data_IF_488056081659
#
_entry.id   IF_488056081659
#
_cell.length_a   1.000
_cell.length_b   1.000
_cell.length_c   1.000
_cell.angle_alpha   90.00
_cell.angle_beta   90.00
_cell.angle_gamma   90.00
#
_symmetry.space_group_name_H-M   'P 1'
#
loop_
_entity.id
_entity.type
_entity.pdbx_description
1 polymer ?
#
# COMPACT_ATOMS: atom_id res chain seq x y z
N UNK A 1 0.85 24.75 -12.01
CA UNK A 1 0.57 23.76 -13.27
C UNK A 1 -0.30 22.31 -12.48
N UNK A 2 -1.17 21.58 -13.80
CA UNK A 2 -0.74 20.54 -13.55
C UNK A 2 -0.31 19.52 -13.68
N UNK A 3 -0.15 18.69 -12.73
CA UNK A 3 0.42 17.59 -13.08
C UNK A 3 0.23 16.41 -13.61
N UNK A 4 1.39 15.95 -14.21
CA UNK A 4 1.25 15.02 -15.13
C UNK A 4 1.34 13.67 -14.62
N UNK A 5 0.08 12.68 -14.53
CA UNK A 5 0.41 11.40 -13.65
C UNK A 5 0.60 9.93 -14.11
N UNK A 6 1.50 8.98 -13.68
CA UNK A 6 1.94 8.01 -14.26
C UNK A 6 1.34 6.76 -13.03
N UNK A 7 0.38 5.53 -13.93
CA UNK A 7 -0.43 4.52 -12.75
C UNK A 7 0.33 3.56 -13.03
N UNK A 8 1.56 2.76 -12.23
CA UNK A 8 1.97 1.51 -12.27
C UNK A 8 1.27 0.55 -11.39
N UNK A 9 0.96 -0.56 -11.89
CA UNK A 9 0.28 -1.28 -11.41
C UNK A 9 -1.07 -1.08 -11.42
N UNK A 10 -2.26 -0.76 -12.81
CA UNK A 10 -3.73 -0.32 -12.07
C UNK A 10 -4.62 -1.91 -11.50
N UNK A 11 -4.21 -2.26 -10.50
CA UNK A 11 -5.04 -3.09 -9.72
C UNK A 11 -6.07 -2.50 -8.69
N UNK A 12 -6.24 -3.24 -7.46
CA UNK A 12 -6.83 -2.32 -6.47
C UNK A 12 -6.98 -0.97 -6.67
N UNK A 13 -5.75 -1.28 -6.08
CA UNK A 13 -5.12 0.15 -5.55
C UNK A 13 -5.03 0.97 -6.57
N UNK A 14 -4.27 1.05 -7.57
CA UNK A 14 -4.22 2.20 -8.75
C UNK A 14 -5.13 2.67 -9.86
N UNK A 15 -5.99 1.28 -9.52
CA UNK A 15 -7.43 1.38 -10.44
C UNK A 15 -7.88 2.44 -9.53
N UNK A 16 -8.30 2.40 -8.35
CA UNK A 16 -9.15 3.38 -7.02
C UNK A 16 -7.99 4.62 -7.37
N UNK A 17 -7.63 5.23 -7.20
CA UNK A 17 -6.81 5.94 -6.71
C UNK A 17 -5.95 6.63 -7.70
N UNK A 18 -5.79 6.18 -9.22
CA UNK A 18 -5.45 7.09 -10.21
C UNK A 18 -6.76 7.11 -10.87
N UNK A 19 -7.84 6.21 -10.72
CA UNK A 19 -9.44 6.37 -10.92
C UNK A 19 -9.69 8.00 -10.22
N UNK A 20 -9.79 8.10 -9.30
CA UNK A 20 -10.20 8.94 -8.97
C UNK A 20 -9.61 10.46 -9.02
N UNK A 21 -8.49 10.06 -9.08
CA UNK A 21 -7.50 11.71 -9.88
C UNK A 21 -8.14 11.97 -11.73
N UNK A 22 -8.01 10.92 -12.19
CA UNK A 22 -8.55 11.02 -13.49
C UNK A 22 -10.16 11.38 -13.57
N UNK A 23 -10.98 11.00 -12.92
CA UNK A 23 -12.50 11.62 -12.63
C UNK A 23 -12.53 12.77 -12.56
N UNK A 24 -11.86 13.40 -11.59
CA UNK A 24 -11.40 14.36 -11.09
C UNK A 24 -10.92 15.70 -12.18
N UNK A 25 -10.58 15.35 -13.38
CA UNK A 25 -10.18 16.11 -14.52
C UNK A 25 -8.31 16.09 -14.66
N UNK A 26 -7.43 15.04 -13.79
CA UNK A 26 -6.27 15.29 -13.85
C UNK A 26 -5.90 14.64 -14.87
N UNK A 27 -4.69 14.88 -15.39
CA UNK A 27 -3.60 14.41 -16.61
C UNK A 27 -3.31 12.94 -15.74
N UNK A 28 -3.75 11.84 -16.10
CA UNK A 28 -3.30 10.11 -15.65
C UNK A 28 -3.08 9.48 -16.74
N UNK A 29 -2.13 8.56 -16.84
CA UNK A 29 -1.44 7.84 -17.72
C UNK A 29 -1.30 6.60 -16.93
N UNK A 30 -1.88 5.55 -17.35
CA UNK A 30 -2.31 4.15 -16.64
C UNK A 30 -1.47 2.93 -17.62
N UNK A 31 -0.49 2.39 -16.42
CA UNK A 31 -0.33 1.03 -17.22
C UNK A 31 -1.47 -0.27 -16.84
N UNK A 32 -1.57 -0.73 -17.80
CA UNK A 32 -2.21 -2.06 -17.94
C UNK A 32 -1.64 -2.98 -18.07
N UNK A 33 -1.62 -4.13 -17.82
CA UNK A 33 -1.20 -5.52 -18.42
C UNK A 33 -2.45 -6.32 -19.34
N UNK A 34 -2.89 -7.25 -18.02
CA UNK A 34 -3.62 -8.02 -18.46
C UNK A 34 -5.05 -7.57 -19.25
N UNK A 35 -5.49 -6.27 -18.88
CA UNK A 35 -6.79 -5.42 -19.24
C UNK A 35 -6.31 -4.72 -19.88
N UNK A 36 -5.43 -4.58 -20.67
CA UNK A 36 -5.28 -3.37 -21.85
C UNK A 36 -6.20 -2.85 -22.71
N UNK A 37 -6.41 -4.17 -23.44
CA UNK A 37 -7.48 -4.14 -24.59
C UNK A 37 -8.60 -4.44 -24.13
N UNK A 38 -8.93 -4.36 -23.15
CA UNK A 38 -10.47 -4.34 -22.62
C UNK A 38 -10.53 -3.11 -21.78
N UNK A 39 -9.89 -2.38 -21.17
CA UNK A 39 -10.34 -0.97 -20.65
C UNK A 39 -9.87 -0.09 -22.00
N UNK A 40 -8.95 -0.13 -22.84
CA UNK A 40 -9.02 0.65 -24.04
C UNK A 40 -10.41 0.76 -25.02
N UNK A 41 -10.69 -0.35 -24.70
CA UNK A 41 -12.36 -0.60 -25.88
C UNK A 41 -13.82 -0.36 -24.58
N UNK A 42 -13.59 -0.24 -23.58
CA UNK A 42 -14.77 -0.36 -22.37
C UNK A 42 -14.02 0.51 -21.62
N UNK A 43 -13.06 1.30 -21.17
CA UNK A 43 -12.75 2.01 -20.47
C UNK A 43 -12.79 1.30 -18.92
N UNK A 44 -12.62 2.08 -17.73
CA UNK A 44 -12.13 1.61 -16.26
C UNK A 44 -13.61 2.21 -15.45
N UNK A 45 -13.72 0.71 -15.01
CA UNK A 45 -15.62 1.05 -14.21
C UNK A 45 -14.75 1.21 -12.26
N UNK A 46 -15.55 2.14 -11.59
CA UNK A 46 -15.27 2.07 -10.44
C UNK A 46 -16.62 1.89 -9.96
N UNK A 47 -17.32 0.90 -9.08
CA UNK A 47 -18.08 0.73 -7.71
C UNK A 47 -17.71 1.20 -6.60
N UNK A 48 -18.58 2.48 -6.14
CA UNK A 48 -17.79 2.27 -4.74
C UNK A 48 -19.04 3.20 -3.60
N UNK A 49 -18.88 3.05 -2.31
CA UNK A 49 -19.33 3.93 -1.48
C UNK A 49 -19.37 5.04 -1.24
N UNK A 50 -18.84 5.69 -2.21
CA UNK A 50 -18.57 7.02 -2.24
C UNK A 50 -19.41 7.40 -3.64
N UNK A 51 -19.66 6.62 -4.20
CA UNK A 51 -20.34 7.11 -5.73
C UNK A 51 -19.64 6.57 -6.43
N UNK A 52 -20.70 5.37 -7.89
CA UNK A 52 -20.19 5.11 -8.53
C UNK A 52 -19.09 5.70 -10.27
N UNK A 53 -18.24 5.53 -10.80
CA UNK A 53 -17.80 5.61 -11.79
C UNK A 53 -17.19 5.78 -12.45
N UNK A 54 -16.88 6.15 -14.40
CA UNK A 54 -16.59 4.98 -15.52
C UNK A 54 -16.14 6.16 -15.62
N UNK A 55 -14.83 5.61 -16.22
CA UNK A 55 -13.67 6.47 -16.93
C UNK A 55 -13.65 6.10 -18.82
N UNK A 56 -13.88 6.73 -19.41
CA UNK A 56 -14.22 6.62 -20.79
C UNK A 56 -13.53 8.21 -21.83
N UNK A 57 -13.51 8.43 -22.65
CA UNK A 57 -11.66 6.99 -23.13
C UNK A 57 -10.91 7.43 -21.58
N UNK A 58 -10.14 6.23 -21.43
CA UNK A 58 -8.79 6.13 -20.38
C UNK A 58 -7.65 6.16 -21.51
N UNK A 59 -6.38 7.02 -21.05
CA UNK A 59 -5.35 7.12 -21.26
C UNK A 59 -4.54 5.91 -21.29
N UNK A 60 -4.56 4.72 -21.75
CA UNK A 60 -4.45 3.92 -21.24
C UNK A 60 -3.33 2.71 -22.20
N UNK A 61 -2.01 2.12 -21.45
CA UNK A 61 -0.84 1.70 -22.32
C UNK A 61 -0.66 0.39 -22.01
N UNK A 62 0.41 -0.58 -22.46
CA UNK A 62 0.94 -1.76 -21.84
C UNK A 62 1.87 -1.65 -22.13
N UNK A 63 2.51 -0.79 -22.44
CA UNK A 63 4.38 -0.61 -22.21
C UNK A 63 4.52 0.58 -21.23
N UNK A 64 5.50 1.08 -20.93
CA UNK A 64 6.15 2.48 -20.33
C UNK A 64 6.65 3.37 -21.33
N UNK A 65 7.13 3.01 -22.40
CA UNK A 65 7.93 3.63 -23.77
C UNK A 65 6.95 4.01 -23.99
N UNK A 66 5.93 4.37 -24.60
CA UNK A 66 4.79 4.40 -25.10
C UNK A 66 3.88 5.52 -24.64
N UNK A 67 4.28 5.63 -23.15
CA UNK A 67 3.83 6.90 -21.94
C UNK A 67 4.73 7.56 -22.22
N UNK A 68 4.23 9.06 -21.80
CA UNK A 68 4.84 10.19 -21.79
C UNK A 68 5.36 10.33 -20.25
N UNK A 69 6.52 10.97 -20.10
CA UNK A 69 7.47 11.39 -19.06
C UNK A 69 6.43 11.89 -17.99
N UNK A 70 6.32 11.80 -16.53
CA UNK A 70 4.94 12.37 -15.75
C UNK A 70 5.98 12.80 -14.49
N UNK A 71 5.58 14.13 -14.15
CA UNK A 71 5.52 14.49 -12.91
C UNK A 71 5.97 13.74 -11.83
N UNK A 72 5.06 13.00 -11.57
CA UNK A 72 4.63 11.85 -10.40
C UNK A 72 4.50 10.46 -11.39
N UNK A 73 4.53 9.69 -10.43
CA UNK A 73 4.53 8.30 -10.95
C UNK A 73 4.02 7.33 -9.49
N UNK A 74 2.82 7.00 -9.45
CA UNK A 74 1.79 6.29 -8.47
C UNK A 74 2.64 4.78 -8.87
N UNK A 75 3.24 4.11 -8.02
CA UNK A 75 3.89 2.86 -7.87
C UNK A 75 3.06 2.01 -6.88
N UNK A 76 1.84 1.29 -7.51
CA UNK A 76 0.49 0.40 -7.15
C UNK A 76 0.59 -1.03 -7.28
N UNK A 77 2.14 -1.43 -7.99
CA UNK A 77 2.53 -3.00 -7.84
C UNK A 77 2.19 -3.75 -6.22
N UNK A 78 2.13 -5.10 -6.27
CA UNK A 78 2.36 -5.56 -5.17
C UNK A 78 4.04 -5.59 -5.05
N UNK A 79 4.68 -5.18 -4.20
CA UNK A 79 5.84 -5.34 -3.61
C UNK A 79 6.84 -6.54 -3.77
N UNK A 80 6.10 -7.95 -3.94
CA UNK A 80 6.65 -9.17 -5.03
C UNK A 80 7.09 -8.66 -6.31
N UNK A 81 6.35 -7.77 -7.08
CA UNK A 81 6.56 -7.23 -8.48
C UNK A 81 8.04 -6.65 -8.71
N UNK A 82 8.52 -5.63 -7.37
CA UNK A 82 9.55 -4.56 -7.46
C UNK A 82 10.70 -4.53 -8.57
N UNK A 83 10.77 -5.75 -8.55
CA UNK A 83 12.11 -6.24 -9.21
C UNK A 83 12.03 -5.24 -10.77
N UNK A 84 10.26 -5.23 -11.29
CA UNK A 84 9.94 -4.81 -12.48
C UNK A 84 10.44 -3.33 -12.70
N UNK A 85 10.13 -3.04 -11.48
CA UNK A 85 10.57 -1.34 -11.67
C UNK A 85 11.55 -0.53 -11.98
N UNK A 86 12.98 -1.35 -12.53
CA UNK A 86 14.16 -0.94 -13.23
C UNK A 86 14.38 -1.11 -14.10
N UNK A 87 13.12 -1.37 -14.56
CA UNK A 87 12.36 -1.63 -16.42
C UNK A 87 11.46 -0.13 -16.76
N UNK A 88 10.06 -0.45 -15.67
CA UNK A 88 9.46 0.29 -15.63
C UNK A 88 9.35 1.52 -15.23
N UNK A 89 10.30 2.18 -14.39
CA UNK A 89 10.02 3.62 -14.25
C UNK A 89 11.16 4.29 -15.29
N UNK A 90 12.37 4.02 -16.01
CA UNK A 90 12.98 5.26 -16.64
C UNK A 90 12.62 5.35 -17.79
N UNK A 91 11.39 5.32 -18.88
CA UNK A 91 10.64 5.35 -19.76
C UNK A 91 10.05 6.66 -19.17
N UNK A 92 9.33 7.37 -17.57
CA UNK A 92 8.13 8.19 -17.27
C UNK A 92 8.97 8.44 -16.66
N UNK A 93 10.62 9.04 -16.18
CA UNK A 93 10.99 9.52 -15.46
C UNK A 93 11.51 10.75 -16.48
N UNK A 94 11.43 12.34 -15.80
CA UNK A 94 12.15 13.90 -15.97
C UNK A 94 13.39 13.58 -14.74
N UNK A 95 14.06 14.83 -14.87
CA UNK A 95 14.79 14.89 -13.55
C UNK A 95 14.35 15.77 -12.28
N UNK A 96 12.56 16.34 -12.47
CA UNK A 96 12.00 16.63 -11.22
C UNK A 96 11.07 15.55 -10.81
N UNK A 97 11.01 14.48 -11.39
CA UNK A 97 9.81 13.40 -10.84
C UNK A 97 10.34 12.48 -9.72
N UNK A 98 8.77 13.02 -9.32
CA UNK A 98 8.29 12.25 -8.08
C UNK A 98 7.88 10.59 -8.33
N UNK A 99 8.46 9.94 -7.54
CA UNK A 99 7.83 8.27 -7.22
C UNK A 99 7.10 8.20 -6.12
N UNK A 100 6.05 7.68 -6.16
CA UNK A 100 5.20 7.61 -4.53
C UNK A 100 4.78 5.94 -4.56
N UNK A 101 5.71 5.62 -3.87
CA UNK A 101 5.22 4.22 -3.55
C UNK A 101 3.97 3.89 -2.51
N UNK A 102 3.01 3.32 -3.66
CA UNK A 102 1.47 2.93 -3.04
C UNK A 102 1.76 1.89 -2.14
N UNK A 103 2.53 1.21 -0.93
CA UNK A 103 2.89 -0.26 -1.21
C UNK A 103 3.23 -0.39 0.42
N UNK A 104 2.38 -1.66 0.53
CA UNK A 104 2.39 -1.94 2.08
C UNK A 104 3.89 -2.50 2.49
N UNK A 105 4.23 -2.33 3.86
CA UNK A 105 5.54 -2.69 4.41
C UNK A 105 6.79 -1.72 4.69
N UNK A 106 7.59 -2.04 5.21
CA UNK A 106 8.84 -0.99 5.51
C UNK A 106 9.88 -1.52 4.43
N UNK A 107 10.71 -0.42 4.16
CA UNK A 107 12.21 -0.60 3.41
C UNK A 107 12.02 -0.48 1.75
N UNK A 108 10.60 0.07 1.64
CA UNK A 108 10.19 -0.18 -0.19
C UNK A 108 10.96 1.23 -0.64
N UNK A 109 10.93 2.56 0.21
CA UNK A 109 11.83 3.66 -0.28
C UNK A 109 13.01 3.55 -0.16
N UNK A 110 13.91 2.92 0.46
CA UNK A 110 15.39 2.30 0.40
C UNK A 110 15.46 1.66 -0.34
N UNK A 111 15.39 0.46 -1.06
CA UNK A 111 15.44 -0.20 -1.89
C UNK A 111 15.25 0.73 -3.29
N UNK A 112 13.88 1.52 -3.61
CA UNK A 112 14.14 2.37 -4.43
C UNK A 112 14.93 2.63 -4.54
N UNK A 113 15.47 3.78 -3.99
CA UNK A 113 16.75 5.13 -3.61
C UNK A 113 17.92 4.64 -3.93
N UNK A 114 18.27 2.90 -3.61
CA UNK A 114 19.73 1.95 -3.78
C UNK A 114 19.44 1.75 -5.07
N UNK A 115 18.36 1.66 -5.83
CA UNK A 115 18.35 1.20 -7.20
C UNK A 115 18.61 2.44 -8.34
N UNK A 116 17.72 3.82 -8.05
CA UNK A 116 17.46 4.81 -8.54
C UNK A 116 18.19 6.12 -7.90
N UNK A 117 19.69 6.15 -7.59
CA UNK A 117 20.31 7.23 -6.55
C UNK A 117 19.97 8.43 -6.97
N UNK A 118 19.59 9.16 -6.49
CA UNK A 118 18.61 11.03 -6.44
C UNK A 118 17.60 10.63 -6.99
N UNK A 119 16.66 9.85 -7.47
CA UNK A 119 15.07 10.09 -7.32
C UNK A 119 15.07 10.72 -6.12
N UNK A 120 13.77 11.69 -6.58
CA UNK A 120 12.50 11.74 -5.24
C UNK A 120 12.03 11.19 -5.10
N UNK A 121 12.00 10.45 -4.23
CA UNK A 121 10.77 9.42 -3.30
C UNK A 121 10.08 9.54 -2.10
N UNK A 122 8.44 9.13 -2.27
CA UNK A 122 7.70 9.64 -1.48
C UNK A 122 6.76 8.32 -1.09
N UNK A 123 6.91 8.04 0.23
CA UNK A 123 5.81 6.80 0.49
C UNK A 123 4.26 6.82 0.58
N UNK A 124 3.39 5.95 0.45
CA UNK A 124 2.03 6.21 0.87
C UNK A 124 1.56 5.46 0.96
N UNK A 125 0.67 5.24 2.62
CA UNK A 125 -0.08 4.33 3.19
C UNK A 125 -1.57 4.19 2.77
N UNK A 126 -1.84 3.65 2.22
CA UNK A 126 -3.50 3.36 1.86
C UNK A 126 -4.57 2.90 2.57
N UNK A 127 -5.16 3.58 3.43
CA UNK A 127 -6.26 2.45 4.10
C UNK A 127 -7.70 2.24 3.37
N UNK A 128 -8.03 1.46 2.36
CA UNK A 128 -9.04 0.99 2.38
C UNK A 128 -9.50 -0.38 1.59
N UNK A 129 -10.52 -0.72 1.94
CA UNK A 129 -11.21 -1.61 1.22
C UNK A 129 -11.86 -1.95 -0.01
N UNK A 130 -10.39 -1.95 -0.85
CA UNK A 130 -11.05 -2.03 -2.53
C UNK A 130 -10.70 -3.49 -3.11
N UNK A 131 -11.06 -4.04 -4.30
CA UNK A 131 -10.79 -5.56 -4.92
C UNK A 131 -10.75 -4.82 -6.48
N UNK A 132 -10.03 -5.81 -7.12
CA UNK A 132 -10.29 -5.92 -8.67
C UNK A 132 -11.21 -6.74 -9.04
N UNK A 133 -12.58 -7.20 -8.97
CA UNK A 133 -13.25 -7.72 -9.53
C UNK A 133 -13.74 -8.23 -10.94
N UNK A 134 -12.60 -7.47 -11.81
CA UNK A 134 -13.13 -8.02 -12.93
C UNK A 134 -12.14 -7.23 -13.84
N UNK A 135 -12.17 -7.62 -15.38
CA UNK A 135 -10.95 -6.59 -16.32
C UNK A 135 -11.72 -5.01 -16.18
N UNK A 136 -10.95 -4.38 -15.89
CA UNK A 136 -11.25 -2.79 -15.73
C UNK A 136 -11.97 -2.88 -14.76
N UNK A 137 -12.32 -3.09 -13.95
CA UNK A 137 -13.70 -3.16 -13.32
C UNK A 137 -13.00 -3.48 -11.44
N UNK A 138 -13.09 -2.28 -10.70
CA UNK A 138 -12.71 -1.98 -9.28
C UNK A 138 -13.92 -2.01 -8.37
N UNK A 139 -13.73 -2.98 -7.39
CA UNK A 139 -15.35 -2.63 -5.82
C UNK A 139 -14.21 -1.93 -4.73
N UNK A 140 -14.77 -0.56 -4.50
CA UNK A 140 -14.31 -0.07 -3.47
C UNK A 140 -15.67 0.02 -2.49
N UNK A 141 -15.08 -0.77 -1.46
CA UNK A 141 -16.27 -1.43 -0.12
C UNK A 141 -16.16 -0.60 1.07
N UNK A 142 -14.95 0.19 1.27
CA UNK A 142 -15.13 0.47 2.57
C UNK A 142 -13.51 1.75 2.53
N UNK A 143 -13.71 2.79 3.68
CA UNK A 143 -12.42 3.78 4.05
C UNK A 143 -12.14 4.80 2.48
N UNK A 144 -10.70 4.43 2.34
CA UNK A 144 -10.33 4.98 0.77
C UNK A 144 -9.23 6.14 1.32
N UNK A 145 -8.77 6.75 2.75
CA UNK A 145 -8.22 7.78 2.84
C UNK A 145 -6.67 7.06 2.63
N UNK A 146 -5.28 8.05 2.49
CA UNK A 146 -4.21 7.75 2.25
C UNK A 146 -3.42 9.32 3.24
N UNK A 147 -2.65 8.75 3.68
CA UNK A 147 -1.13 9.17 4.17
C UNK A 147 0.14 9.15 2.83
N UNK A 148 0.75 10.26 2.68
CA UNK A 148 1.70 10.36 1.72
C UNK A 148 2.84 11.03 3.15
N UNK A 149 4.09 10.40 2.67
CA UNK A 149 5.38 11.34 3.38
C UNK A 149 6.36 11.48 2.37
N UNK A 150 7.20 12.06 2.62
CA UNK A 150 8.70 12.44 2.13
C UNK A 150 9.67 11.42 2.65
N UNK A 151 10.58 9.91 1.54
CA UNK A 151 11.42 9.57 1.87
C UNK A 151 12.74 10.32 1.36
N UNK A 152 12.82 10.75 -0.10
CA UNK A 152 13.81 11.68 -0.21
C UNK A 152 13.46 12.90 -0.99
N UNK A 153 11.84 12.99 -1.25
CA UNK A 153 11.63 14.40 -2.03
C UNK A 153 12.43 15.40 -0.93
N UNK A 154 12.63 16.48 -2.11
CA UNK A 154 13.48 17.62 -1.31
C UNK A 154 12.30 18.58 -1.47
N UNK A 155 11.83 18.95 -2.81
CA UNK A 155 10.56 19.75 -2.76
C UNK A 155 9.00 19.21 -1.99
N UNK A 156 8.49 20.08 -1.46
CA UNK A 156 7.67 19.88 0.02
C UNK A 156 6.82 20.57 -1.59
N UNK A 157 6.62 21.31 -2.63
CA UNK A 157 5.69 21.73 -2.93
C UNK A 157 5.01 20.81 -3.99
N UNK A 158 6.12 19.55 -4.73
CA UNK A 158 5.24 18.72 -5.17
C UNK A 158 4.95 17.91 -4.32
N UNK A 159 5.12 17.52 -3.29
CA UNK A 159 4.42 16.53 -2.53
C UNK A 159 2.87 17.34 -2.23
N UNK A 160 2.73 18.95 -1.38
CA UNK A 160 1.66 19.91 -1.19
C UNK A 160 0.87 19.33 -2.29
N UNK A 161 1.06 19.56 -3.50
CA UNK A 161 0.34 19.84 -4.73
C UNK A 161 -0.57 18.16 -5.31
N UNK A 162 0.82 17.45 -4.83
CA UNK A 162 -0.22 15.72 -4.87
C UNK A 162 -1.25 15.68 -3.76
N UNK A 163 -0.83 16.01 -2.51
CA UNK A 163 -2.25 16.10 -1.45
C UNK A 163 -3.05 16.60 -1.82
N UNK A 164 -2.89 18.11 -2.42
CA UNK A 164 -4.17 18.77 -2.94
C UNK A 164 -4.86 17.88 -4.24
N UNK A 165 -4.53 17.51 -5.06
CA UNK A 165 -4.98 16.67 -6.17
C UNK A 165 -5.70 15.38 -5.63
N UNK A 166 -4.85 15.04 -4.81
CA UNK A 166 -5.94 13.55 -4.35
C UNK A 166 -7.26 14.35 -3.48
N UNK A 167 -7.16 15.41 -2.62
CA UNK A 167 -8.15 16.07 -1.51
C UNK A 167 -9.17 16.81 -2.87
N UNK A 168 -8.61 17.51 -3.40
CA UNK A 168 -9.46 17.78 -4.99
C UNK A 168 -10.67 16.60 -5.64
N UNK A 169 -9.67 15.83 -5.35
CA UNK A 169 -10.12 14.40 -6.16
C UNK A 169 -11.43 13.49 -4.86
N UNK A 170 -11.61 14.28 -4.51
CA UNK A 170 -12.52 13.35 -2.61
C UNK A 170 -11.73 12.08 -2.51
N UNK A 171 -10.36 12.57 -2.31
CA UNK A 171 -10.05 11.03 -1.50
C UNK A 171 -9.27 12.08 -0.29
N UNK A 172 -9.67 11.94 1.13
CA UNK A 172 -8.66 12.42 2.23
C UNK A 172 -7.19 11.83 2.10
N UNK A 173 -6.55 12.56 2.57
CA UNK A 173 -5.22 12.92 1.89
C UNK A 173 -4.71 13.16 3.09
N UNK A 174 -3.08 13.21 3.69
CA UNK A 174 -2.78 13.63 4.67
C UNK A 174 -1.48 13.59 4.36
N UNK A 175 0.16 14.67 4.40
CA UNK A 175 1.31 14.68 5.05
C UNK A 175 1.33 14.38 5.97
N UNK A 176 2.48 13.32 5.53
CA UNK A 176 2.73 12.87 7.51
C UNK A 176 4.61 12.54 7.48
N UNK A 177 5.09 12.19 8.66
CA UNK A 177 6.18 11.56 8.71
C UNK A 177 6.59 10.47 8.48
N UNK A 178 6.72 9.92 7.56
CA UNK A 178 6.54 8.67 6.33
C UNK A 178 7.56 7.08 7.35
N UNK A 179 7.88 7.28 8.24
CA UNK A 179 8.59 6.19 9.10
C UNK A 179 7.46 5.95 10.29
N UNK A 180 7.84 6.56 10.79
CA UNK A 180 6.32 6.08 11.89
C UNK A 180 5.36 5.92 11.78
N UNK A 181 4.70 6.78 10.54
CA UNK A 181 3.24 6.40 9.91
C UNK A 181 3.39 4.62 9.14
N UNK A 182 4.92 4.48 8.85
CA UNK A 182 4.85 3.12 8.12
C UNK A 182 4.41 2.24 9.46
N UNK A 183 5.16 2.22 10.23
CA UNK A 183 4.89 1.25 11.78
C UNK A 183 4.00 1.14 12.09
N UNK A 184 2.90 2.29 12.20
CA UNK A 184 2.19 2.48 12.82
C UNK A 184 1.07 1.62 12.02
N UNK A 185 1.05 1.28 10.58
CA UNK A 185 0.20 0.82 9.52
C UNK A 185 0.44 -0.72 9.83
N UNK A 186 2.13 -1.05 10.03
CA UNK A 186 2.50 -1.99 10.58
C UNK A 186 1.70 -3.04 11.42
N UNK A 187 1.33 -2.39 12.82
CA UNK A 187 0.75 -2.53 14.26
C UNK A 187 -0.57 -3.23 13.72
N UNK A 188 -1.05 -2.86 12.96
CA UNK A 188 -2.44 -3.39 12.34
C UNK A 188 -2.50 -4.71 11.06
N UNK A 189 -1.35 -4.60 10.27
CA UNK A 189 -1.20 -5.56 9.14
C UNK A 189 -0.28 -6.52 9.64
N UNK A 190 0.79 -6.61 10.30
CA UNK A 190 1.56 -7.74 11.01
C UNK A 190 0.33 -8.82 11.36
N UNK A 191 -0.25 -8.33 12.43
CA UNK A 191 -1.09 -9.09 12.94
C UNK A 191 -2.31 -9.85 12.15
N UNK A 192 -3.25 -9.15 11.53
CA UNK A 192 -4.17 -9.57 10.96
C UNK A 192 -3.99 -10.10 9.35
N UNK A 193 -2.94 -9.75 9.14
CA UNK A 193 -2.66 -10.03 7.26
C UNK A 193 -2.11 -11.55 7.70
N UNK A 194 -1.51 -12.13 8.69
CA UNK A 194 -0.61 -13.32 8.88
C UNK A 194 -1.56 -13.96 9.56
N UNK A 195 -2.21 -13.92 10.91
CA UNK A 195 -3.01 -14.28 11.57
C UNK A 195 -4.14 -15.15 10.76
N UNK A 196 -4.74 -14.21 9.78
CA UNK A 196 -6.19 -14.78 9.02
C UNK A 196 -5.24 -15.72 7.87
N UNK A 197 -3.76 -15.75 7.25
CA UNK A 197 -3.62 -16.55 6.71
C UNK A 197 -2.99 -17.76 7.40
N UNK A 198 -2.25 -17.61 8.47
CA UNK A 198 -1.80 -19.18 9.03
C UNK A 198 -3.54 -19.89 10.09
N UNK A 199 -4.71 -19.19 10.22
CA UNK A 199 -5.62 -19.78 10.86
C UNK A 199 -6.79 -20.17 9.65
N UNK A 200 -6.27 -19.60 8.62
CA UNK A 200 -7.44 -19.55 7.41
C UNK A 200 -8.64 -19.39 7.66
N UNK A 201 -9.13 -17.82 8.28
CA UNK A 201 -10.10 -17.27 9.05
C UNK A 201 -9.98 -15.53 8.59
N UNK A 202 -11.33 -14.86 8.82
CA UNK A 202 -11.46 -13.83 8.42
C UNK A 202 -11.22 -12.40 9.80
N UNK A 203 -11.27 -11.45 9.62
CA UNK A 203 -11.21 -10.36 11.00
C UNK A 203 -11.89 -10.85 11.89
N UNK A 204 -13.15 -10.57 11.83
CA UNK A 204 -14.20 -10.90 12.28
C UNK A 204 -14.23 -12.24 13.77
N UNK A 205 -13.70 -13.25 12.67
CA UNK A 205 -13.70 -14.80 13.45
C UNK A 205 -12.41 -14.86 14.67
N UNK A 206 -11.68 -13.78 14.40
CA UNK A 206 -9.91 -13.59 15.31
C UNK A 206 -10.79 -13.27 16.38
N UNK A 207 -11.35 -11.87 16.38
CA UNK A 207 -12.35 -10.55 16.83
C UNK A 207 -13.15 -11.29 17.84
N UNK A 208 -13.75 -12.42 17.44
CA UNK A 208 -14.91 -12.49 18.33
C UNK A 208 -14.16 -13.94 19.14
N UNK A 209 -12.94 -14.25 19.43
CA UNK A 209 -12.21 -15.33 19.99
C UNK A 209 -11.06 -14.56 21.13
N UNK A 210 -11.75 -14.83 22.57
CA UNK A 210 -10.73 -14.40 23.10
C UNK A 210 -9.32 -13.97 23.23
N UNK A 211 -8.85 -15.74 22.94
CA UNK A 211 -7.58 -15.68 22.89
C UNK A 211 -6.69 -15.41 21.75
N UNK A 212 -7.71 -15.45 20.51
CA UNK A 212 -7.03 -14.80 19.04
C UNK A 212 -6.98 -13.52 19.66
N UNK A 213 -8.26 -12.72 20.20
CA UNK A 213 -7.68 -11.63 19.98
C UNK A 213 -6.74 -10.87 21.01
N UNK A 214 -6.63 -11.45 22.37
CA UNK A 214 -5.51 -11.26 23.04
C UNK A 214 -4.05 -11.44 22.37
N UNK A 215 -3.86 -12.19 21.56
CA UNK A 215 -2.67 -13.05 20.41
C UNK A 215 -2.66 -11.49 19.57
N UNK A 216 -3.53 -11.05 19.18
CA UNK A 216 -3.58 -9.83 17.91
C UNK A 216 -2.93 -8.75 19.04
N UNK A 217 -3.59 -8.27 19.98
CA UNK A 217 -2.89 -7.54 21.25
C UNK A 217 -1.01 -7.75 21.49
N UNK A 218 -1.00 -8.62 21.71
CA UNK A 218 0.19 -9.02 22.07
C UNK A 218 1.53 -8.85 20.67
N UNK A 219 1.16 -9.34 19.44
CA UNK A 219 1.74 -9.05 18.20
C UNK A 219 1.58 -8.04 18.06
N UNK A 220 0.35 -6.71 18.26
CA UNK A 220 0.52 -5.58 18.12
C UNK A 220 1.56 -4.78 19.18
N UNK A 221 1.53 -4.88 20.12
CA UNK A 221 2.71 -4.44 21.44
C UNK A 221 3.80 -5.01 20.85
N UNK A 222 4.43 -5.71 20.39
CA UNK A 222 5.52 -6.44 19.90
C UNK A 222 6.04 -5.04 18.78
N UNK A 223 4.93 -4.71 17.61
CA UNK A 223 5.57 -3.87 16.06
C UNK A 223 5.62 -2.59 17.10
N UNK A 224 4.80 -2.53 18.25
CA UNK A 224 5.01 -0.98 19.09
C UNK A 224 6.05 -1.04 19.31
N UNK A 225 7.02 -1.71 20.05
CA UNK A 225 7.86 -1.85 20.82
C UNK A 225 9.20 -2.14 20.24
N UNK A 226 9.25 -2.88 19.00
CA UNK A 226 9.83 -2.39 18.22
C UNK A 226 10.27 -1.27 17.34
N UNK A 227 9.10 -0.81 16.94
CA UNK A 227 9.36 0.72 16.34
C UNK A 227 9.48 1.78 17.00
N UNK A 228 9.67 1.65 18.51
CA UNK A 228 9.97 2.53 19.20
C UNK A 228 11.20 2.31 19.72
N UNK A 229 11.97 1.48 19.27
CA UNK A 229 13.35 1.06 19.81
C UNK A 229 14.11 1.70 18.38
N UNK A 230 13.71 1.02 16.76
CA UNK A 230 13.97 1.82 16.34
C UNK A 230 14.08 3.03 15.69
N UNK A 231 13.01 3.78 16.30
CA UNK A 231 12.45 4.96 16.44
C UNK A 231 13.83 5.98 17.00
N UNK A 232 14.74 5.10 18.27
CA UNK A 232 15.22 5.90 19.33
C UNK A 232 15.19 7.43 19.60
N UNK A 233 14.07 7.49 20.08
CA UNK A 233 13.59 9.13 20.68
C UNK A 233 12.77 9.69 19.24
N UNK A 234 12.86 9.34 18.22
CA UNK A 234 12.93 10.43 17.08
C UNK A 234 11.34 10.02 17.35
N UNK A 235 10.97 9.45 17.71
CA UNK A 235 9.37 8.77 17.76
C UNK A 235 8.67 7.95 18.57
N UNK A 236 7.64 8.08 18.94
CA UNK A 236 7.07 7.48 19.91
C UNK A 236 5.61 6.48 19.85
N UNK A 237 5.34 5.73 19.31
CA UNK A 237 3.94 5.12 19.49
C UNK A 237 3.56 4.38 20.69
N UNK A 238 2.35 5.36 20.99
CA UNK A 238 1.80 4.66 22.58
C UNK A 238 1.18 3.14 22.60
N UNK A 239 1.18 2.53 23.17
CA UNK A 239 0.83 0.95 23.40
C UNK A 239 -0.62 1.12 23.30
N UNK A 240 -1.57 2.05 23.91
CA UNK A 240 -3.01 2.16 23.84
C UNK A 240 -3.03 2.11 22.01
N UNK A 241 -2.32 2.44 21.07
CA UNK A 241 -2.41 2.20 19.72
C UNK A 241 -3.20 0.92 19.56
N UNK A 242 -2.80 -0.36 20.24
CA UNK A 242 -3.12 -1.71 19.99
C UNK A 242 -4.39 -1.61 20.81
N UNK A 243 -4.80 -1.07 21.36
CA UNK A 243 -6.44 -1.24 21.88
C UNK A 243 -7.49 -0.09 21.04
N UNK A 244 -6.87 0.94 20.44
CA UNK A 244 -7.55 1.78 19.66
C UNK A 244 -7.80 1.30 18.65
N UNK A 245 -7.02 0.06 17.84
CA UNK A 245 -6.92 -0.59 16.95
C UNK A 245 -7.71 -1.99 16.79
N UNK A 246 -7.61 -2.47 17.83
CA UNK A 246 -8.73 -3.67 18.03
C UNK A 246 -10.45 -2.67 18.46
N UNK A 247 -10.84 -1.77 18.86
CA UNK A 247 -11.85 -1.21 19.11
C UNK A 247 -12.06 -0.71 17.62
N UNK A 248 -11.49 -0.34 16.62
CA UNK A 248 -11.51 0.20 15.25
C UNK A 248 -11.97 -1.06 14.51
N UNK A 249 -11.15 -2.05 14.62
CA UNK A 249 -11.57 -2.81 14.03
C UNK A 249 -12.38 -3.95 14.23
N UNK A 250 -13.22 -4.06 15.58
CA UNK A 250 -14.51 -4.05 16.36
C UNK A 250 -15.78 -3.63 15.57
N UNK A 251 -15.63 -2.60 14.86
CA UNK A 251 -16.63 -1.66 14.22
C UNK A 251 -16.51 -1.61 12.72
N UNK A 252 -15.34 -2.48 12.34
CA UNK A 252 -15.12 -2.81 10.23
C UNK A 252 -16.23 -4.32 9.95
N UNK A 253 -16.80 -3.73 9.00
CA UNK A 253 -17.27 -4.80 8.45
C UNK A 253 -16.19 -5.86 8.49
N UNK A 254 -16.66 -7.19 8.51
CA UNK A 254 -15.99 -7.98 8.20
C UNK A 254 -15.10 -8.40 7.21
N UNK A 255 -13.87 -8.44 7.09
CA UNK A 255 -13.16 -7.76 5.84
C UNK A 255 -12.37 -9.35 6.13
N UNK A 256 -11.89 -9.41 4.49
CA UNK A 256 -10.30 -10.53 4.32
C UNK A 256 -9.41 -9.68 3.96
N UNK A 257 -8.47 -9.40 4.88
CA UNK A 257 -7.03 -8.53 4.94
C UNK A 257 -6.22 -8.49 3.37
N UNK A 258 -5.93 -8.36 2.36
CA UNK A 258 -5.63 -8.35 1.19
C UNK A 258 -4.02 -9.11 1.11
N UNK A 259 -3.72 -10.07 2.15
CA UNK A 259 -2.63 -11.10 2.14
C UNK A 259 -3.41 -12.65 2.14
N UNK A 260 -4.71 -12.49 2.99
CA UNK A 260 -5.49 -13.59 2.98
C UNK A 260 -6.18 -13.74 1.67
N UNK A 261 -6.52 -12.26 1.26
CA UNK A 261 -7.44 -12.45 -0.37
C UNK A 261 -6.11 -12.98 -1.54
N UNK A 262 -5.10 -12.77 -1.59
CA UNK A 262 -3.61 -13.22 -2.08
C UNK A 262 -3.90 -14.46 -1.57
N UNK A 263 -3.60 -15.31 0.02
CA UNK A 263 -3.50 -16.71 -0.09
C UNK A 263 -4.57 -17.83 -0.98
N UNK A 264 -5.93 -16.92 -0.94
CA UNK A 264 -6.64 -17.78 -1.39
C UNK A 264 -7.03 -17.29 -2.70
N UNK A 265 -6.10 -16.73 -3.01
CA UNK A 265 -6.41 -17.11 -4.45
C UNK A 265 -5.22 -17.49 -5.84
N UNK A 266 -3.91 -18.26 -4.15
CA UNK A 266 -2.80 -18.63 -4.46
C UNK A 266 -2.06 -17.33 -5.72
N UNK A 267 -2.10 -16.46 -4.94
CA UNK A 267 -0.69 -15.26 -4.80
C UNK A 267 0.42 -15.27 -4.19
N UNK A 268 1.48 -14.40 -4.42
CA UNK A 268 2.88 -14.36 -4.42
C UNK A 268 2.34 -13.57 -2.78
N UNK A 269 2.56 -14.08 -1.72
CA UNK A 269 2.51 -13.16 -0.20
C UNK A 269 3.69 -12.23 0.30
N UNK A 270 3.33 -10.62 0.23
CA UNK A 270 4.41 -9.80 0.47
C UNK A 270 4.68 -9.88 1.55
N UNK A 271 5.60 -11.35 2.43
CA UNK A 271 6.02 -11.06 3.63
C UNK A 271 7.30 -10.58 3.52
N UNK A 272 8.58 -10.44 2.05
CA UNK A 272 9.38 -9.57 2.84
C UNK A 272 9.19 -8.11 3.35
N UNK A 273 8.36 -7.28 2.83
CA UNK A 273 8.53 -6.05 3.41
C UNK A 273 7.23 -5.75 4.85
N UNK A 274 6.48 -6.67 4.61
CA UNK A 274 5.68 -6.43 5.78
C UNK A 274 5.85 -7.21 7.09
N UNK A 275 7.10 -8.41 7.18
CA UNK A 275 7.39 -9.05 7.71
C UNK A 275 8.71 -8.85 8.74
N UNK A 276 9.66 -9.89 7.41
CA UNK A 276 11.19 -10.00 7.65
C UNK A 276 12.03 -8.49 7.61
N UNK A 277 11.63 -7.21 6.73
CA UNK A 277 12.52 -6.02 6.74
C UNK A 277 11.74 -5.62 8.59
N UNK A 278 10.40 -5.11 8.95
CA UNK A 278 10.73 -4.79 10.67
C UNK A 278 11.42 -5.89 10.93
N UNK A 279 11.70 -7.04 11.62
CA UNK A 279 11.85 -7.91 12.08
C UNK A 279 13.48 -7.80 11.73
N UNK A 280 14.29 -7.79 10.79
CA UNK A 280 15.32 -7.66 10.85
C UNK A 280 15.65 -5.68 11.17
N UNK A 281 14.76 -4.86 10.97
CA UNK A 281 15.34 -3.29 11.21
C UNK A 281 15.01 -3.67 12.98
N UNK A 282 14.23 -4.29 13.58
CA UNK A 282 14.22 -4.32 15.01
C UNK A 282 15.51 -4.90 15.66
N UNK A 283 16.10 -6.07 14.46
CA UNK A 283 17.39 -7.22 15.39
C UNK A 283 18.11 -5.97 15.55
N UNK A 284 18.74 -4.78 14.31
CA UNK A 284 19.69 -3.92 14.30
C UNK A 284 19.61 -3.30 15.12
N UNK A 285 18.13 -2.70 15.79
CA UNK A 285 18.15 -1.83 16.87
C UNK A 285 18.41 -2.81 18.51
N UNK A 286 18.39 -4.15 18.63
CA UNK A 286 18.53 -4.82 19.65
C UNK A 286 17.67 -5.11 20.15
N UNK A 287 15.85 -5.01 19.60
CA UNK A 287 14.78 -5.79 19.91
C UNK A 287 14.53 -7.04 19.14
N UNK A 288 14.24 -8.19 19.99
CA UNK A 288 13.91 -9.52 19.30
C UNK A 288 12.41 -9.57 19.18
N UNK A 289 11.85 -9.84 17.77
CA UNK A 289 10.34 -9.50 17.28
C UNK A 289 10.27 -10.80 17.93
N UNK A 290 9.86 -11.95 18.55
CA UNK A 290 10.30 -13.03 19.14
C UNK A 290 8.70 -13.92 18.21
N UNK A 291 7.78 -13.15 18.69
CA UNK A 291 6.12 -13.45 18.29
C UNK A 291 6.12 -13.11 16.83
N UNK A 292 6.46 -12.25 16.22
CA UNK A 292 6.19 -11.51 14.83
C UNK A 292 7.31 -13.07 13.93
N UNK A 293 8.42 -13.17 14.65
CA UNK A 293 9.48 -13.61 13.60
C UNK A 293 8.92 -15.57 13.88
N UNK A 294 8.23 -15.94 14.47
CA UNK A 294 7.45 -17.32 14.13
C UNK A 294 6.16 -16.86 13.67
N UNK A 295 5.18 -15.97 13.33
CA UNK A 295 4.43 -15.60 12.46
C UNK A 295 4.33 -15.96 11.14
N UNK A 296 6.00 -15.07 10.97
CA UNK A 296 7.11 -14.88 9.60
C UNK A 296 6.69 -16.55 8.88
N UNK A 297 7.92 -17.05 9.87
CA UNK A 297 8.07 -18.55 9.79
C UNK A 297 7.01 -19.84 9.02
N UNK A 298 5.80 -19.21 9.43
CA UNK A 298 4.80 -20.00 9.29
C UNK A 298 4.29 -19.63 7.46
N UNK A 299 4.38 -18.15 7.51
CA UNK A 299 3.67 -17.79 6.55
C UNK A 299 4.89 -18.36 5.30
N UNK A 300 6.23 -18.12 5.46
CA UNK A 300 6.96 -18.66 4.70
C UNK A 300 6.63 -20.31 4.51
N UNK A 301 6.42 -21.12 5.44
CA UNK A 301 5.95 -22.65 5.01
C UNK A 301 5.01 -22.95 4.42
N UNK A 302 3.68 -21.72 4.76
CA UNK A 302 2.42 -21.83 3.35
C UNK A 302 2.88 -21.73 2.35
N UNK A 303 3.47 -20.30 2.05
CA UNK A 303 3.92 -19.96 0.63
C UNK A 303 4.57 -20.83 -0.04
N UNK A 304 5.40 -21.98 0.47
CA UNK A 304 6.13 -23.00 -0.37
C UNK A 304 5.36 -24.31 -0.51
N UNK A 305 3.93 -24.18 -0.06
CA UNK A 305 3.02 -24.98 -0.46
C UNK A 305 2.13 -24.73 -1.72
N UNK A 306 2.73 -23.96 -2.68
CA UNK A 306 1.82 -23.41 -3.91
C UNK A 306 2.89 -22.55 -4.40
#
# INVERSE_FOLDING_TARGET
>A
MSLKYAVIGTGAIGGYYGGMLANAGKDVHFLFHSDYEYVKEHGLQVDSVNGDFRLFPVQAYNRTEDMPECDVVLVCLKSTSNSLLKDLLPPLLHEKSLVVLIQNGLGLEEDLASSFPGLEIAGAMAFICSNKIGKGHIAHLDEGAINIGSYSCKDSVILEQVNTDFSESGVDCHIVDLEPARWKKLIWNIPYNGMTVVLNTTTDKLMNNSVSRQLLRELMLEVIHAANRVGEGRFNLSESLADDMLETTDRMTPYSPSMKLDFDNHRPLEIEYIYSRPITRALEAGYDMTKVSMLEKQLRFIKSQY
#
